data_IF_641348481135
#
_entry.id   IF_641348481135
#
_cell.length_a   1.000
_cell.length_b   1.000
_cell.length_c   1.000
_cell.angle_alpha   90.00
_cell.angle_beta   90.00
_cell.angle_gamma   90.00
#
_symmetry.space_group_name_H-M   'P 1'
#
loop_
_entity.id
_entity.type
_entity.pdbx_description
1 polymer ?
#
# COMPACT_ATOMS: atom_id res chain seq x y z
N UNK A 1 7.43 3.71 -17.08
CA UNK A 1 6.01 4.15 -15.95
C UNK A 1 5.68 4.83 -15.09
N UNK A 2 5.28 6.32 -15.88
CA UNK A 2 5.17 7.08 -14.82
C UNK A 2 4.23 7.40 -14.39
N UNK A 3 4.53 7.67 -13.00
CA UNK A 3 3.41 7.87 -11.77
C UNK A 3 2.68 9.33 -11.97
N UNK A 4 1.10 9.87 -12.04
CA UNK A 4 1.05 11.35 -12.00
C UNK A 4 1.31 11.76 -10.31
N UNK A 5 1.66 13.32 -11.04
CA UNK A 5 1.95 13.79 -9.52
C UNK A 5 0.64 13.87 -8.93
N UNK A 6 0.89 13.46 -7.12
CA UNK A 6 -0.34 13.78 -6.50
C UNK A 6 -1.33 12.43 -6.58
N UNK A 7 -1.33 11.05 -7.50
CA UNK A 7 -1.96 10.01 -7.10
C UNK A 7 -1.68 9.24 -6.16
N UNK A 8 -2.15 9.69 -5.11
CA UNK A 8 -2.10 8.37 -3.73
C UNK A 8 -2.80 6.90 -3.87
N UNK A 9 -4.05 7.29 -4.49
CA UNK A 9 -4.35 6.26 -5.11
C UNK A 9 -4.75 4.98 -6.14
N UNK A 10 -2.93 5.59 -6.50
CA UNK A 10 -2.06 5.05 -7.94
C UNK A 10 -0.80 3.98 -7.10
N UNK A 11 -0.47 4.66 -6.12
CA UNK A 11 0.78 4.51 -5.37
C UNK A 11 0.44 3.29 -4.61
N UNK A 12 1.35 2.03 -5.06
CA UNK A 12 1.51 0.85 -4.27
C UNK A 12 1.42 0.74 -3.34
N UNK A 13 2.13 1.22 -2.24
CA UNK A 13 2.61 2.04 -0.99
C UNK A 13 1.08 2.78 -0.52
N UNK A 14 0.96 3.93 -0.82
CA UNK A 14 -0.02 4.41 -0.38
C UNK A 14 -1.07 4.08 -0.12
N UNK A 15 -1.64 3.08 -0.81
CA UNK A 15 -3.49 2.97 -1.15
C UNK A 15 -3.35 1.19 -0.43
N UNK A 16 -2.10 0.20 -0.65
CA UNK A 16 -2.50 -1.03 -0.32
C UNK A 16 -1.62 -1.27 0.78
N UNK A 17 -0.30 -0.41 1.12
CA UNK A 17 0.31 -1.25 1.94
C UNK A 17 0.41 -0.12 3.13
N UNK A 18 0.38 0.99 3.16
CA UNK A 18 0.30 1.96 4.04
C UNK A 18 -1.06 1.91 4.79
N UNK A 19 -1.96 1.80 3.80
CA UNK A 19 -3.33 1.12 4.93
C UNK A 19 -3.77 0.24 5.57
N UNK A 20 -2.93 -0.93 5.34
CA UNK A 20 -3.13 -1.98 5.99
C UNK A 20 -1.66 -1.76 7.23
N UNK A 21 -1.12 -1.15 6.95
CA UNK A 21 0.26 -0.65 8.66
C UNK A 21 -0.56 -0.17 9.61
N UNK A 22 -1.64 0.46 9.87
CA UNK A 22 -2.06 1.12 10.68
C UNK A 22 -2.82 0.02 11.49
N UNK A 23 -3.44 -0.46 11.20
CA UNK A 23 -4.15 -1.70 11.43
C UNK A 23 -3.69 -3.05 11.56
N UNK A 24 -2.08 -3.25 11.84
CA UNK A 24 -0.87 -4.07 12.52
C UNK A 24 -0.27 -3.13 13.11
N UNK A 25 -0.13 -1.78 13.31
CA UNK A 25 0.67 -1.57 14.22
C UNK A 25 -0.07 -1.19 15.46
N UNK A 26 -1.53 -0.93 15.62
CA UNK A 26 -2.29 -0.21 16.79
C UNK A 26 -1.85 0.93 17.12
N UNK A 27 -2.24 1.13 18.87
CA UNK A 27 -1.22 2.14 19.49
C UNK A 27 -0.22 1.68 20.04
N UNK A 28 0.72 1.02 19.60
CA UNK A 28 1.56 0.83 20.25
C UNK A 28 2.67 1.93 19.34
N UNK A 29 3.49 2.44 21.16
CA UNK A 29 4.53 3.84 20.99
C UNK A 29 5.62 2.65 20.48
N UNK A 30 6.10 2.96 19.45
CA UNK A 30 7.08 2.92 19.27
C UNK A 30 8.37 3.53 19.28
N UNK A 31 9.14 3.17 19.93
CA UNK A 31 10.24 4.37 21.17
C UNK A 31 11.50 4.63 20.13
N UNK A 32 12.19 3.59 19.53
CA UNK A 32 12.94 3.84 18.40
C UNK A 32 13.07 3.20 17.40
N UNK A 33 13.98 4.00 16.11
CA UNK A 33 13.88 3.48 14.44
C UNK A 33 14.30 1.97 14.70
N UNK A 34 15.26 1.40 15.54
CA UNK A 34 15.39 -0.14 15.34
C UNK A 34 14.17 -0.79 15.42
N UNK A 35 13.47 -0.08 16.24
CA UNK A 35 12.27 -1.21 16.53
C UNK A 35 11.16 -0.98 15.31
N UNK A 36 10.74 0.23 14.90
CA UNK A 36 10.12 0.44 13.31
C UNK A 36 10.50 -0.25 12.57
N UNK A 37 12.13 -0.82 12.36
CA UNK A 37 12.43 -1.64 11.25
C UNK A 37 12.05 -3.26 11.54
N UNK A 38 11.93 -3.53 12.72
CA UNK A 38 11.91 -4.52 13.40
C UNK A 38 10.44 -5.04 12.92
N UNK A 39 9.28 -4.15 13.32
CA UNK A 39 8.12 -4.37 13.24
C UNK A 39 7.96 -4.13 11.82
N UNK A 40 8.44 -3.33 10.58
CA UNK A 40 8.15 -3.17 9.28
C UNK A 40 8.35 -5.00 8.68
N UNK A 41 9.80 -5.69 9.47
CA UNK A 41 10.25 -7.02 8.94
C UNK A 41 9.46 -7.79 8.90
N UNK A 42 8.88 -7.88 10.46
CA UNK A 42 8.20 -9.01 10.70
C UNK A 42 6.69 -8.56 9.93
N UNK A 43 5.98 -7.23 9.76
CA UNK A 43 4.81 -7.10 9.11
C UNK A 43 4.95 -8.02 7.54
N UNK A 44 5.98 -7.31 7.01
CA UNK A 44 6.37 -7.94 5.86
C UNK A 44 6.51 -9.58 5.35
N UNK A 45 7.06 -10.20 6.51
CA UNK A 45 7.66 -11.41 6.34
C UNK A 45 6.07 -12.13 6.62
N UNK A 46 5.19 -11.76 7.46
CA UNK A 46 4.06 -12.25 7.97
C UNK A 46 3.14 -12.35 7.05
N UNK A 47 3.19 -11.53 5.67
CA UNK A 47 2.07 -11.39 4.77
C UNK A 47 2.44 -12.66 3.93
N UNK A 48 1.40 -13.38 2.99
CA UNK A 48 1.13 -14.87 2.46
C UNK A 48 1.37 -14.16 0.95
N UNK A 49 1.99 -15.21 0.27
CA UNK A 49 2.09 -14.85 -1.08
C UNK A 49 0.64 -14.63 -1.69
N UNK A 50 -0.24 -15.16 -1.38
CA UNK A 50 -1.78 -14.68 -1.85
C UNK A 50 -1.80 -12.86 -1.96
N UNK A 51 -1.65 -12.52 -0.56
CA UNK A 51 -1.51 -11.45 -0.16
C UNK A 51 -0.93 -10.41 -1.23
N UNK A 52 0.07 -10.16 -1.82
CA UNK A 52 0.72 -9.29 -2.68
C UNK A 52 0.54 -10.06 -3.99
N UNK A 53 -0.24 -11.14 -4.20
CA UNK A 53 -0.42 -11.21 -5.79
C UNK A 53 -2.17 -10.38 -5.60
N UNK A 54 -2.67 -10.61 -4.43
CA UNK A 54 -4.14 -9.82 -4.93
C UNK A 54 -3.54 -8.48 -4.93
N UNK A 55 -2.55 -8.01 -3.90
CA UNK A 55 -2.40 -6.19 -4.56
C UNK A 55 -2.27 -5.96 -5.72
N UNK A 56 -1.08 -7.07 -6.37
CA UNK A 56 -1.18 -6.38 -7.80
C UNK A 56 -1.98 -6.70 -8.48
N UNK A 57 -2.89 -7.31 -8.25
CA UNK A 57 -4.15 -7.32 -9.31
C UNK A 57 -5.72 -6.65 -9.21
N UNK A 58 -4.98 -5.87 -7.75
CA UNK A 58 -6.10 -4.84 -7.82
C UNK A 58 -5.68 -3.40 -8.19
N UNK A 59 -3.73 -3.00 -7.86
CA UNK A 59 -3.46 -2.38 -8.42
C UNK A 59 -3.99 -2.19 -10.23
N UNK A 60 -3.42 -3.42 -11.02
CA UNK A 60 -3.92 -3.70 -12.11
C UNK A 60 -5.35 -2.65 -12.50
N UNK A 61 -6.72 -3.42 -11.57
CA UNK A 61 -8.11 -2.96 -11.89
C UNK A 61 -7.85 -1.56 -11.85
N UNK A 62 -6.99 -0.96 -10.41
CA UNK A 62 -7.21 0.63 -10.22
C UNK A 62 -6.91 1.49 -11.67
N UNK A 63 -5.61 0.87 -12.57
CA UNK A 63 -4.95 1.57 -13.37
C UNK A 63 -5.82 1.85 -14.80
N UNK A 64 -6.96 0.66 -14.46
CA UNK A 64 -8.21 0.54 -15.59
C UNK A 64 -8.94 1.63 -15.38
N UNK A 65 -9.74 1.55 -14.03
CA UNK A 65 -10.38 2.74 -13.18
C UNK A 65 -9.76 4.18 -13.49
N UNK A 66 -8.37 4.63 -13.73
CA UNK A 66 -8.02 5.95 -13.93
C UNK A 66 -8.00 6.17 -15.73
N UNK A 67 -7.44 5.45 -15.94
CA UNK A 67 -7.96 4.90 -17.73
C UNK A 67 -9.63 5.49 -18.52
N UNK A 68 -10.44 4.73 -17.64
CA UNK A 68 -11.51 4.86 -18.02
C UNK A 68 -12.37 6.27 -17.22
N UNK A 69 -11.55 6.86 -16.38
CA UNK A 69 -11.66 8.42 -15.89
C UNK A 69 -10.91 9.34 -16.37
N UNK A 70 -10.55 9.05 -17.35
CA UNK A 70 -9.71 10.10 -18.16
C UNK A 70 -8.77 11.20 -17.18
N UNK A 71 -8.17 10.05 -16.77
CA UNK A 71 -6.94 10.20 -15.55
C UNK A 71 -7.60 11.08 -13.77
N UNK A 72 -8.59 11.21 -13.76
CA UNK A 72 -9.28 11.80 -12.92
C UNK A 72 -9.24 11.21 -11.59
N UNK A 73 -9.32 11.24 -10.57
CA UNK A 73 -9.41 10.65 -9.21
C UNK A 73 -9.79 9.71 -8.90
N UNK A 74 -9.76 8.11 -8.76
CA UNK A 74 -10.64 7.04 -8.60
C UNK A 74 -10.59 6.69 -7.08
N UNK A 75 -11.78 6.83 -6.47
CA UNK A 75 -12.23 6.47 -5.12
C UNK A 75 -11.94 5.09 -4.48
#
# INVERSE_FOLDING_TARGET
>A
MVLPPYSPDIALSDYYLFSHLPHHQGEKKIGTDSDVEMELISYFSSRSVPFWKDMIRRLAGRWQQVVDADGEYIK
#
